data_IF_070387322436
#
_entry.id   IF_070387322436
#
_cell.length_a   1.000
_cell.length_b   1.000
_cell.length_c   1.000
_cell.angle_alpha   90.00
_cell.angle_beta   90.00
_cell.angle_gamma   90.00
#
_symmetry.space_group_name_H-M   'P 1'
#
loop_
_entity.id
_entity.type
_entity.pdbx_description
1 polymer ?
#
# COMPACT_ATOMS: atom_id res chain seq x y z
N UNK A 1 -12.40 -32.91 23.62
CA UNK A 1 -12.16 -34.38 23.02
C UNK A 1 -13.49 -34.15 22.29
N UNK A 2 -14.19 -33.31 21.09
CA UNK A 2 -15.28 -33.39 20.48
C UNK A 2 -14.72 -32.78 18.64
N UNK A 3 -15.02 -34.21 18.34
CA UNK A 3 -14.52 -34.26 16.37
C UNK A 3 -14.53 -32.85 15.70
N UNK A 4 -13.81 -32.97 14.81
CA UNK A 4 -14.12 -31.95 13.67
C UNK A 4 -14.70 -32.62 12.71
N UNK A 5 -15.51 -32.14 11.92
CA UNK A 5 -16.19 -32.42 10.74
C UNK A 5 -14.96 -33.08 9.27
N UNK A 6 -14.81 -33.94 9.24
CA UNK A 6 -13.57 -34.67 8.38
C UNK A 6 -14.55 -33.80 6.55
N UNK A 7 -13.42 -32.42 6.07
CA UNK A 7 -13.90 -32.40 5.43
C UNK A 7 -13.33 -31.16 4.61
N UNK A 8 -13.13 -30.03 6.26
CA UNK A 8 -12.71 -28.93 5.64
C UNK A 8 -11.34 -28.72 5.68
N UNK A 9 -10.64 -29.82 6.09
CA UNK A 9 -8.87 -29.80 5.61
C UNK A 9 -8.36 -29.73 4.13
N UNK A 10 -9.58 -30.38 3.40
CA UNK A 10 -9.31 -31.19 1.82
C UNK A 10 -9.98 -30.04 1.37
N UNK A 11 -10.18 -29.42 1.09
CA UNK A 11 -10.64 -28.12 0.47
C UNK A 11 -9.94 -26.58 0.37
N UNK A 12 -9.15 -26.33 1.46
CA UNK A 12 -8.45 -25.45 1.48
C UNK A 12 -7.31 -25.31 0.81
N UNK A 13 -6.32 -26.84 0.94
CA UNK A 13 -5.05 -27.20 0.01
C UNK A 13 -5.77 -27.33 -1.33
N UNK A 14 -6.70 -27.74 -1.69
CA UNK A 14 -6.49 -27.80 -3.21
C UNK A 14 -6.99 -26.26 -3.65
N UNK A 15 -7.17 -25.27 -3.28
CA UNK A 15 -7.40 -23.99 -3.54
C UNK A 15 -6.12 -23.09 -3.45
N UNK A 16 -5.45 -23.48 -3.20
CA UNK A 16 -4.20 -22.95 -2.77
C UNK A 16 -2.52 -23.88 -2.94
N UNK A 17 -2.41 -24.51 -3.79
CA UNK A 17 -1.10 -25.61 -3.46
C UNK A 17 0.52 -24.83 -4.04
N UNK A 18 0.27 -23.30 -3.77
CA UNK A 18 2.13 -22.58 -3.41
C UNK A 18 2.12 -21.80 -2.24
N UNK A 19 2.09 -22.77 -1.30
CA UNK A 19 2.42 -21.88 0.32
C UNK A 19 3.17 -22.84 1.07
N UNK A 20 4.02 -23.85 -0.01
CA UNK A 20 5.11 -24.83 0.64
C UNK A 20 6.67 -24.27 -0.48
N UNK A 21 7.08 -23.09 0.29
CA UNK A 21 8.32 -22.80 0.02
C UNK A 21 8.87 -23.76 1.39
N UNK A 22 9.60 -25.05 0.87
CA UNK A 22 11.16 -25.23 0.80
C UNK A 22 12.14 -25.02 2.19
N UNK A 23 11.97 -25.75 2.83
CA UNK A 23 13.41 -25.95 3.59
C UNK A 23 14.41 -26.35 2.51
N UNK A 24 15.55 -26.12 2.15
CA UNK A 24 16.77 -25.82 2.26
C UNK A 24 17.57 -24.59 1.65
N UNK A 25 18.17 -23.87 2.69
CA UNK A 25 19.52 -23.18 2.85
C UNK A 25 19.87 -22.69 4.31
N UNK A 26 20.13 -23.73 5.40
CA UNK A 26 20.84 -23.48 6.23
C UNK A 26 21.52 -24.56 6.34
N UNK A 27 23.06 -24.30 5.91
CA UNK A 27 24.27 -25.03 6.24
C UNK A 27 25.49 -24.07 5.33
N UNK A 28 26.01 -23.30 6.49
CA UNK A 28 27.30 -23.02 6.68
C UNK A 28 27.19 -21.34 7.72
N UNK A 29 26.94 -21.67 8.89
CA UNK A 29 27.72 -20.35 9.95
C UNK A 29 27.52 -21.29 11.20
N UNK A 30 27.93 -23.21 11.31
CA UNK A 30 29.21 -22.89 12.33
C UNK A 30 30.47 -23.77 11.84
N UNK A 31 31.25 -22.62 11.86
CA UNK A 31 32.52 -22.41 12.52
C UNK A 31 33.06 -21.06 12.84
N UNK A 32 33.71 -20.77 13.97
CA UNK A 32 34.53 -20.13 14.38
C UNK A 32 34.39 -19.12 15.40
N UNK A 33 33.32 -19.35 16.35
CA UNK A 33 34.06 -18.69 18.08
C UNK A 33 35.87 -19.07 17.61
N UNK A 34 36.45 -17.84 17.70
CA UNK A 34 38.00 -16.76 18.52
C UNK A 34 38.27 -16.09 18.03
N UNK A 35 37.79 -15.11 18.77
CA UNK A 35 39.03 -13.55 19.06
C UNK A 35 37.87 -12.57 20.07
N UNK A 36 38.72 -11.95 20.53
CA UNK A 36 38.84 -11.21 21.98
C UNK A 36 39.60 -11.61 22.88
N UNK A 37 40.59 -10.21 23.42
CA UNK A 37 40.68 -8.74 22.73
C UNK A 37 42.15 -8.30 22.92
N UNK A 38 42.61 -7.19 22.88
CA UNK A 38 43.81 -7.07 23.39
C UNK A 38 42.91 -5.12 23.66
N UNK A 39 43.31 -4.84 25.47
CA UNK A 39 42.83 -4.18 25.65
C UNK A 39 43.91 -2.58 26.42
N UNK A 40 43.78 -1.34 25.76
CA UNK A 40 44.24 -0.89 26.63
C UNK A 40 44.22 0.90 26.14
N UNK A 41 44.23 1.40 24.57
CA UNK A 41 44.22 2.74 24.20
C UNK A 41 42.74 2.70 23.86
N UNK A 42 41.53 2.22 24.04
CA UNK A 42 40.32 2.92 23.57
C UNK A 42 39.50 3.74 24.73
N UNK A 43 39.68 3.28 26.34
CA UNK A 43 39.57 3.99 27.43
C UNK A 43 39.93 4.58 27.84
N UNK A 44 40.38 5.88 27.11
CA UNK A 44 41.15 7.26 27.40
C UNK A 44 40.44 8.71 26.57
N UNK A 45 39.87 7.87 25.20
CA UNK A 45 39.37 9.00 24.52
C UNK A 45 37.79 8.83 24.98
N UNK A 46 37.34 7.98 25.33
CA UNK A 46 36.06 8.16 25.80
C UNK A 46 35.48 8.75 27.13
N UNK A 47 36.79 9.39 27.65
CA UNK A 47 36.25 10.23 29.19
C UNK A 47 36.24 11.48 29.07
N UNK A 48 37.30 12.22 27.75
CA UNK A 48 36.93 13.68 27.43
C UNK A 48 35.68 14.01 26.92
N UNK A 49 34.99 13.30 25.87
CA UNK A 49 33.88 13.74 25.38
C UNK A 49 32.61 13.74 26.04
N UNK A 50 32.36 12.56 27.18
CA UNK A 50 31.85 12.75 28.13
C UNK A 50 31.45 14.24 28.97
N UNK A 51 32.87 14.38 29.78
CA UNK A 51 32.33 15.72 30.09
C UNK A 51 32.59 17.30 29.11
N UNK A 52 32.80 16.90 27.59
CA UNK A 52 32.37 17.88 26.80
C UNK A 52 31.01 18.47 26.84
N UNK A 53 30.25 17.39 26.49
CA UNK A 53 28.99 16.72 26.31
C UNK A 53 27.93 17.57 27.59
N UNK A 54 28.02 17.81 28.88
CA UNK A 54 27.89 18.24 30.26
C UNK A 54 27.81 20.10 30.04
N UNK A 55 27.79 20.50 29.00
CA UNK A 55 28.26 21.76 29.54
C UNK A 55 27.42 22.74 28.82
N UNK A 56 26.51 22.68 27.85
CA UNK A 56 25.42 23.25 27.02
C UNK A 56 23.83 22.80 27.00
N UNK A 57 23.13 23.19 27.82
CA UNK A 57 21.58 22.89 27.63
C UNK A 57 21.30 24.07 26.15
N UNK A 58 20.78 23.08 25.36
CA UNK A 58 20.25 24.12 24.29
C UNK A 58 18.61 23.36 25.18
N UNK A 59 17.83 24.08 24.87
CA UNK A 59 16.52 23.89 24.83
C UNK A 59 16.08 23.14 23.80
N UNK A 60 15.67 21.92 24.29
CA UNK A 60 14.89 20.64 23.26
C UNK A 60 12.79 21.71 23.11
N UNK A 61 12.84 21.89 21.80
CA UNK A 61 11.48 22.09 21.55
C UNK A 61 10.63 20.94 22.42
N UNK A 62 9.72 21.14 22.92
CA UNK A 62 8.52 20.11 23.79
C UNK A 62 7.96 19.16 22.76
N UNK A 63 8.38 18.10 22.64
CA UNK A 63 7.54 16.80 22.06
C UNK A 63 7.19 16.46 22.67
N UNK A 64 5.44 16.34 22.69
CA UNK A 64 5.05 16.09 23.65
C UNK A 64 5.25 13.96 23.62
N UNK A 65 5.31 14.04 25.12
CA UNK A 65 5.40 12.39 25.14
C UNK A 65 4.63 11.55 24.42
N UNK A 66 4.83 10.32 24.05
CA UNK A 66 3.87 9.20 23.80
C UNK A 66 2.90 8.80 24.67
N UNK A 67 1.84 8.98 24.47
CA UNK A 67 0.83 8.80 25.49
C UNK A 67 1.20 7.38 26.04
N UNK A 68 0.72 7.30 27.26
CA UNK A 68 1.32 5.58 28.09
C UNK A 68 0.25 5.39 27.74
N UNK A 69 0.16 3.36 28.00
CA UNK A 69 -0.89 2.66 28.15
C UNK A 69 -2.23 2.78 28.80
N UNK A 70 -3.39 2.82 28.15
CA UNK A 70 -4.46 3.71 29.53
C UNK A 70 -4.84 5.34 28.25
N UNK A 71 -3.91 5.09 27.72
CA UNK A 71 -4.88 6.81 26.22
C UNK A 71 -5.20 5.60 25.01
N UNK A 72 -6.41 6.72 24.96
CA UNK A 72 -7.36 6.54 23.71
C UNK A 72 -7.24 7.87 22.46
N UNK A 73 -7.36 7.21 21.60
CA UNK A 73 -7.09 7.53 20.72
C UNK A 73 -8.84 7.83 19.48
N UNK A 74 -8.84 8.89 19.01
CA UNK A 74 -9.88 8.97 17.69
C UNK A 74 -9.87 8.24 16.75
N UNK A 75 -10.81 7.33 16.13
CA UNK A 75 -10.29 6.75 14.91
C UNK A 75 -11.69 6.03 14.35
N UNK A 76 -11.93 6.05 12.95
CA UNK A 76 -13.03 5.73 12.11
C UNK A 76 -13.00 3.69 12.47
N UNK A 77 -14.31 3.46 13.11
CA UNK A 77 -14.98 2.40 13.30
C UNK A 77 -15.59 1.73 12.93
N UNK A 78 -15.40 0.57 11.97
CA UNK A 78 -16.68 -0.31 11.67
C UNK A 78 -17.02 -1.75 12.54
N UNK A 79 -18.62 -1.29 12.56
CA UNK A 79 -18.74 -2.25 13.91
C UNK A 79 -18.75 -3.45 13.10
N UNK A 80 -19.46 -4.30 12.12
CA UNK A 80 -19.54 -5.49 11.84
C UNK A 80 -19.94 -5.23 10.59
N UNK A 81 -19.32 -6.21 9.77
CA UNK A 81 -19.33 -6.45 8.60
C UNK A 81 -20.83 -6.51 7.52
N UNK A 82 -22.23 -6.85 8.72
CA UNK A 82 -23.21 -6.83 7.99
C UNK A 82 -24.37 -5.44 8.08
N UNK A 83 -23.32 -4.43 8.86
CA UNK A 83 -23.64 -3.06 8.60
C UNK A 83 -22.96 -2.61 7.97
N UNK A 84 -22.23 -2.98 6.85
CA UNK A 84 -21.65 -2.35 5.81
C UNK A 84 -20.89 -0.92 6.21
N UNK A 85 -21.19 0.33 5.33
CA UNK A 85 -21.22 1.44 5.62
C UNK A 85 -22.32 2.39 6.60
N UNK A 86 -23.16 1.82 6.66
CA UNK A 86 -24.08 2.10 7.86
C UNK A 86 -23.21 1.86 9.26
N UNK A 87 -22.43 0.97 9.56
CA UNK A 87 -21.60 0.80 10.71
C UNK A 87 -20.59 1.38 11.19
N UNK A 88 -20.15 2.73 10.29
CA UNK A 88 -18.85 3.03 10.32
C UNK A 88 -18.99 4.43 11.07
N UNK A 89 -18.16 4.66 12.59
CA UNK A 89 -18.35 5.80 12.96
C UNK A 89 -17.36 6.06 13.34
N UNK A 90 -17.05 7.77 13.89
CA UNK A 90 -16.24 7.84 14.48
C UNK A 90 -16.16 8.17 16.54
N UNK A 91 -14.95 6.91 16.49
CA UNK A 91 -14.78 6.71 18.23
C UNK A 91 -13.77 6.80 19.26
N UNK A 92 -13.72 6.91 19.94
CA UNK A 92 -12.67 6.79 20.88
C UNK A 92 -12.13 4.98 20.81
N UNK A 93 -10.88 5.12 20.80
CA UNK A 93 -10.62 3.48 20.75
C UNK A 93 -9.28 3.84 21.49
N UNK A 94 -8.46 2.49 22.25
CA UNK A 94 -7.43 2.39 22.85
C UNK A 94 -6.00 2.92 21.95
N UNK A 95 -5.02 3.24 22.40
CA UNK A 95 -4.17 3.56 21.91
C UNK A 95 -3.38 2.20 21.69
N UNK A 96 -2.50 2.06 20.05
CA UNK A 96 -2.22 0.59 19.61
C UNK A 96 -0.93 0.54 20.24
N UNK A 97 -0.82 -1.40 20.52
CA UNK A 97 0.17 -1.63 21.08
C UNK A 97 1.03 -2.17 20.14
N UNK A 98 2.55 -1.79 19.84
CA UNK A 98 3.24 -2.33 18.94
C UNK A 98 3.70 -3.98 19.43
N UNK A 99 3.82 -4.34 18.67
CA UNK A 99 4.29 -5.82 18.62
C UNK A 99 5.56 -5.80 18.29
N UNK A 100 6.76 -7.21 18.26
CA UNK A 100 7.49 -7.18 17.39
C UNK A 100 8.11 -6.65 16.66
N UNK A 101 9.18 -6.31 15.83
CA UNK A 101 9.35 -5.31 14.70
C UNK A 101 8.28 -4.40 14.26
N UNK A 102 7.22 -3.65 15.14
CA UNK A 102 6.23 -2.65 14.75
C UNK A 102 6.74 -1.56 14.93
N UNK A 103 6.24 -0.36 14.39
CA UNK A 103 6.47 0.96 14.88
C UNK A 103 5.25 1.56 15.08
N UNK A 104 4.96 2.12 16.25
CA UNK A 104 3.30 3.10 16.08
C UNK A 104 3.61 4.44 15.19
N UNK A 105 3.00 4.88 14.41
CA UNK A 105 2.95 6.23 13.62
C UNK A 105 1.73 6.98 13.91
N UNK A 106 2.13 7.76 14.55
CA UNK A 106 1.33 9.38 14.41
C UNK A 106 1.07 9.42 12.77
N UNK A 107 -0.59 9.32 12.21
CA UNK A 107 -0.93 9.45 11.07
C UNK A 107 -0.83 10.99 10.83
N UNK A 108 -0.42 11.45 9.62
CA UNK A 108 -0.83 12.54 9.32
C UNK A 108 -1.77 12.63 8.21
N UNK A 109 -1.82 11.44 7.22
CA UNK A 109 -2.86 11.33 6.15
C UNK A 109 -2.87 9.93 5.80
N UNK A 110 -4.31 9.26 5.48
CA UNK A 110 -4.09 7.99 5.01
C UNK A 110 -5.14 7.91 3.92
N UNK A 111 -5.32 6.80 3.10
CA UNK A 111 -5.90 6.07 2.27
C UNK A 111 -6.56 4.82 2.46
N UNK A 112 -7.70 4.77 1.77
CA UNK A 112 -9.02 3.98 1.59
C UNK A 112 -8.95 3.55 0.47
N UNK A 113 -9.41 2.04 0.43
CA UNK A 113 -9.89 2.24 -1.17
C UNK A 113 -11.76 1.20 -0.94
N UNK A 114 -11.99 1.86 -1.76
CA UNK A 114 -13.99 1.21 -2.30
C UNK A 114 -13.86 0.05 -1.97
N UNK A 115 -14.97 -0.30 -0.87
CA UNK A 115 -15.16 -1.67 -1.11
C UNK A 115 -14.45 -2.55 0.08
N UNK A 116 -13.25 -1.91 0.64
CA UNK A 116 -12.25 -2.91 1.42
C UNK A 116 -13.38 -3.54 2.63
N UNK A 117 -14.26 -3.22 2.85
CA UNK A 117 -15.23 -3.66 3.79
C UNK A 117 -16.00 -4.85 3.49
N UNK A 118 -15.97 -5.12 2.41
CA UNK A 118 -16.58 -6.18 1.96
C UNK A 118 -15.61 -7.79 1.77
N UNK A 119 -14.30 -7.62 1.85
CA UNK A 119 -12.87 -8.26 2.29
C UNK A 119 -12.95 -9.08 3.38
N UNK A 120 -12.61 -10.09 3.54
CA UNK A 120 -12.64 -10.63 4.58
C UNK A 120 -11.38 -10.72 5.96
N UNK A 121 -10.66 -10.00 5.07
CA UNK A 121 -9.45 -9.70 5.87
C UNK A 121 -9.80 -8.52 6.37
N UNK A 122 -11.02 -7.54 6.66
CA UNK A 122 -11.09 -6.43 7.10
C UNK A 122 -11.89 -6.78 8.36
N UNK A 123 -12.28 -7.74 8.59
CA UNK A 123 -13.18 -8.49 9.91
C UNK A 123 -12.13 -10.00 10.51
N UNK A 124 -11.33 -10.67 9.96
CA UNK A 124 -10.73 -11.47 10.38
C UNK A 124 -9.02 -11.28 10.52
N UNK A 125 -8.36 -11.66 11.80
CA UNK A 125 -6.92 -11.62 11.78
C UNK A 125 -6.53 -13.10 11.24
N UNK A 126 -5.14 -12.41 10.77
CA UNK A 126 -4.37 -13.82 10.20
C UNK A 126 -4.45 -15.57 10.78
N UNK A 127 -4.98 -15.29 11.75
CA UNK A 127 -5.53 -16.92 11.96
C UNK A 127 -7.29 -16.70 12.12
N UNK A 128 -8.16 -16.06 11.63
CA UNK A 128 -9.13 -16.46 10.79
C UNK A 128 -10.39 -16.08 12.89
N UNK A 129 -9.28 -15.13 13.16
CA UNK A 129 -10.42 -14.81 14.67
C UNK A 129 -11.13 -13.95 14.17
N UNK A 130 -12.33 -12.82 14.28
CA UNK A 130 -13.66 -11.77 14.29
C UNK A 130 -12.38 -10.72 14.91
N UNK A 131 -12.74 -9.75 14.68
CA UNK A 131 -11.95 -8.57 14.99
C UNK A 131 -13.03 -7.56 15.26
N UNK A 132 -14.33 -7.71 14.94
CA UNK A 132 -15.01 -6.68 14.52
C UNK A 132 -15.23 -5.83 16.25
N UNK A 133 -15.29 -4.68 16.52
CA UNK A 133 -14.97 -3.65 15.70
C UNK A 133 -13.76 -3.39 15.00
N UNK A 134 -13.50 -2.98 13.54
CA UNK A 134 -12.05 -2.93 13.11
C UNK A 134 -12.11 -1.25 12.50
N UNK A 135 -10.89 -0.98 12.62
CA UNK A 135 -10.70 0.36 12.14
C UNK A 135 -10.32 -0.37 10.45
N UNK A 136 -10.95 0.75 9.42
CA UNK A 136 -10.43 0.63 7.70
C UNK A 136 -9.47 1.58 7.55
N UNK A 137 -9.08 1.15 6.10
CA UNK A 137 -7.67 1.79 5.30
C UNK A 137 -6.42 1.31 5.88
N UNK A 138 -5.59 1.39 4.84
CA UNK A 138 -4.74 0.05 4.52
C UNK A 138 -3.27 1.36 4.34
N UNK A 139 -3.73 2.64 3.86
CA UNK A 139 -2.24 3.04 3.80
C UNK A 139 -2.04 4.45 4.76
N UNK A 140 -0.93 4.56 4.71
CA UNK A 140 -0.76 6.39 5.41
C UNK A 140 0.87 6.45 5.15
N UNK A 141 0.53 8.17 5.46
CA UNK A 141 1.81 9.16 5.53
C UNK A 141 1.39 10.20 6.75
N UNK A 142 2.79 9.53 7.89
CA UNK A 142 3.01 9.59 9.27
C UNK A 142 4.44 9.92 9.75
N UNK A 143 4.47 10.25 10.81
CA UNK A 143 5.67 10.41 12.09
C UNK A 143 5.94 9.05 12.84
N UNK A 144 6.86 8.14 12.88
CA UNK A 144 7.57 7.71 13.95
C UNK A 144 7.08 7.81 15.11
N UNK A 145 6.54 7.51 16.05
CA UNK A 145 6.34 8.08 17.29
C UNK A 145 6.72 6.80 18.39
N UNK A 146 6.76 5.55 18.00
CA UNK A 146 7.64 4.75 19.01
C UNK A 146 8.04 3.57 18.54
N UNK A 147 8.28 2.46 18.80
CA UNK A 147 9.60 1.31 17.84
C UNK A 147 8.99 0.33 19.21
N UNK A 148 8.75 -0.77 18.18
CA UNK A 148 8.67 -2.01 18.94
C UNK A 148 9.90 -2.87 19.23
N UNK A 149 9.70 -3.81 20.00
CA UNK A 149 11.09 -4.63 20.15
C UNK A 149 11.43 -5.09 18.63
N UNK A 150 12.79 -5.33 18.37
CA UNK A 150 13.11 -5.89 17.67
C UNK A 150 13.12 -5.03 16.08
N UNK A 151 12.47 -3.72 15.85
CA UNK A 151 12.50 -2.50 15.03
C UNK A 151 13.85 -2.14 14.82
N UNK A 152 14.13 -2.76 13.11
CA UNK A 152 15.01 -2.26 12.36
C UNK A 152 14.66 -0.70 10.96
N UNK A 153 15.93 -0.40 10.65
CA UNK A 153 15.84 0.60 9.94
C UNK A 153 15.08 1.56 9.87
N UNK A 154 14.17 2.04 11.13
CA UNK A 154 13.53 3.44 11.31
C UNK A 154 13.78 3.59 12.88
N UNK A 155 13.57 5.19 13.03
CA UNK A 155 13.46 5.99 14.43
C UNK A 155 12.44 6.97 14.57
N UNK A 156 12.39 7.13 15.93
CA UNK A 156 11.44 8.07 16.47
C UNK A 156 11.55 9.28 15.76
N UNK A 157 10.91 10.17 15.21
CA UNK A 157 10.94 11.42 14.84
C UNK A 157 10.41 11.21 13.43
N UNK A 158 11.30 9.78 12.81
CA UNK A 158 10.86 9.74 11.16
C UNK A 158 9.65 9.52 10.36
N UNK A 159 9.67 10.68 9.42
CA UNK A 159 8.68 10.76 8.49
C UNK A 159 8.92 9.37 7.88
N UNK A 160 7.47 8.90 7.19
CA UNK A 160 7.32 7.25 6.88
C UNK A 160 5.89 7.29 6.44
N UNK A 161 5.80 6.62 4.89
CA UNK A 161 4.77 6.19 4.17
C UNK A 161 4.85 4.85 3.98
N UNK A 162 3.57 4.24 3.56
CA UNK A 162 3.25 2.97 3.37
C UNK A 162 2.19 1.81 3.79
N UNK A 163 2.52 0.77 3.41
CA UNK A 163 0.90 -0.19 4.01
C UNK A 163 0.77 -0.43 5.49
N UNK A 164 -0.34 -0.35 5.75
CA UNK A 164 -0.97 -1.30 6.77
C UNK A 164 -1.12 -2.59 6.83
N UNK A 165 -1.49 -3.59 7.60
CA UNK A 165 -1.62 -4.72 7.18
C UNK A 165 -2.95 -4.94 7.01
N UNK A 166 -3.81 -5.79 6.30
CA UNK A 166 -5.20 -6.33 5.91
C UNK A 166 -5.85 -7.06 7.01
N UNK A 167 -4.93 -7.22 7.83
CA UNK A 167 -5.77 -8.25 8.76
C UNK A 167 -5.36 -7.56 10.40
N UNK A 168 -4.81 -6.38 10.05
CA UNK A 168 -4.88 -5.31 11.30
C UNK A 168 -5.70 -4.01 11.17
N UNK A 169 -5.61 -3.30 12.33
CA UNK A 169 -6.28 -2.39 12.37
C UNK A 169 -5.44 -1.71 11.82
N UNK A 170 -6.56 -0.97 10.95
CA UNK A 170 -6.06 0.17 9.28
C UNK A 170 -5.67 1.43 10.06
N UNK A 171 -5.63 2.23 9.44
CA UNK A 171 -5.17 3.49 9.02
C UNK A 171 -6.21 4.98 8.74
N UNK A 172 -7.25 4.86 9.35
CA UNK A 172 -8.20 5.72 9.33
C UNK A 172 -8.30 5.89 11.04
N UNK A 173 -7.15 6.02 11.74
CA UNK A 173 -6.73 6.52 13.09
C UNK A 173 -5.82 7.43 13.43
N UNK A 174 -5.88 8.70 14.53
CA UNK A 174 -4.53 8.76 15.08
C UNK A 174 -3.22 8.49 15.28
N UNK A 175 -3.26 7.31 15.38
CA UNK A 175 -1.94 6.50 16.07
C UNK A 175 -2.18 5.09 15.48
N UNK A 176 -0.73 4.13 14.64
CA UNK A 176 -1.54 2.72 14.13
C UNK A 176 -0.10 2.17 14.45
N UNK A 177 -0.20 1.13 14.64
CA UNK A 177 0.70 0.20 14.58
C UNK A 177 1.15 -0.71 13.39
N UNK A 178 2.01 -0.45 12.55
CA UNK A 178 2.74 -1.19 11.53
C UNK A 178 3.93 -1.43 11.23
N UNK A 179 4.32 -3.21 10.77
CA UNK A 179 5.44 -4.05 10.59
C UNK A 179 6.33 -2.83 10.16
N UNK A 180 7.47 -2.60 10.63
CA UNK A 180 8.39 -1.02 10.50
C UNK A 180 8.93 -1.95 8.64
N UNK A 181 9.10 -3.04 7.96
CA UNK A 181 9.53 -3.56 6.75
C UNK A 181 8.55 -2.92 5.59
N UNK A 182 7.31 -2.92 6.34
CA UNK A 182 6.33 -2.27 4.78
C UNK A 182 6.22 -0.70 4.80
N UNK A 183 6.95 -0.28 5.96
CA UNK A 183 7.06 1.77 5.68
C UNK A 183 8.33 1.74 4.82
N UNK A 184 8.17 2.96 4.01
CA UNK A 184 9.43 3.96 3.70
C UNK A 184 9.88 4.84 3.78
N UNK A 185 11.08 5.39 4.22
CA UNK A 185 11.52 7.03 4.56
C UNK A 185 10.71 7.77 3.72
N UNK A 186 10.20 8.44 4.26
CA UNK A 186 9.28 10.03 2.99
C UNK A 186 10.27 11.02 3.24
N UNK A 187 10.37 11.48 2.39
CA UNK A 187 11.40 12.87 1.84
C UNK A 187 10.93 13.82 2.55
N UNK A 188 11.95 15.05 3.24
CA UNK A 188 11.25 15.63 3.91
C UNK A 188 10.43 17.17 3.23
N UNK A 189 10.75 16.80 1.52
CA UNK A 189 9.71 18.02 1.14
C UNK A 189 8.71 17.23 0.10
N UNK A 190 8.63 16.04 0.33
CA UNK A 190 6.85 15.12 0.09
C UNK A 190 5.97 15.66 1.09
N UNK A 191 5.06 16.31 0.62
CA UNK A 191 3.39 16.67 1.70
C UNK A 191 3.03 15.00 1.82
N UNK A 192 2.49 14.93 3.19
CA UNK A 192 1.76 13.59 3.71
C UNK A 192 0.58 13.22 2.91
N UNK A 193 0.05 14.01 2.46
CA UNK A 193 -1.82 14.02 1.42
C UNK A 193 -1.47 13.09 0.35
N UNK A 194 -0.35 13.93 -0.18
CA UNK A 194 0.53 12.96 -1.78
C UNK A 194 0.74 11.94 -1.26
N UNK A 195 1.40 11.68 -0.72
CA UNK A 195 2.44 10.64 0.14
C UNK A 195 1.29 9.47 0.37
N UNK A 196 0.09 9.84 1.09
CA UNK A 196 -0.97 8.70 1.58
C UNK A 196 -1.50 8.24 -0.14
N UNK A 197 -1.51 8.90 -0.87
CA UNK A 197 -2.28 8.45 -2.12
C UNK A 197 -1.20 7.41 -2.64
N UNK A 198 -0.01 6.94 -2.32
CA UNK A 198 1.01 6.17 -3.23
C UNK A 198 0.89 5.02 -2.88
N UNK A 199 0.95 4.42 -1.69
CA UNK A 199 1.56 3.17 -1.19
C UNK A 199 0.85 1.88 -1.94
N UNK A 200 -0.58 2.10 -2.26
CA UNK A 200 -1.14 0.83 -2.98
C UNK A 200 -1.29 1.48 -4.33
N UNK A 201 -1.48 2.34 -4.84
CA UNK A 201 -1.86 2.82 -6.22
C UNK A 201 -0.38 2.70 -6.75
N UNK A 202 0.58 2.69 -6.58
CA UNK A 202 1.99 3.06 -6.65
C UNK A 202 2.34 1.89 -7.18
N UNK A 203 1.85 0.61 -5.63
CA UNK A 203 3.38 -0.64 -5.91
C UNK A 203 2.14 -1.24 -6.79
N UNK A 204 0.69 -1.48 -6.54
CA UNK A 204 0.19 -2.08 -7.67
C UNK A 204 -0.14 -1.78 -8.89
N UNK A 205 0.37 -0.39 -9.23
CA UNK A 205 0.63 -0.27 -10.68
C UNK A 205 2.14 -0.53 -11.15
N UNK A 206 3.19 -0.88 -9.97
CA UNK A 206 4.82 -1.29 -10.38
C UNK A 206 4.48 -2.48 -10.70
N UNK A 207 3.53 -3.38 -9.75
CA UNK A 207 3.50 -4.53 -9.91
C UNK A 207 3.19 -5.44 -11.05
N UNK A 208 1.71 -4.48 -11.30
CA UNK A 208 1.40 -4.60 -12.33
C UNK A 208 2.02 -4.89 -13.80
N UNK A 209 2.93 -3.74 -13.72
CA UNK A 209 3.15 -3.38 -15.14
C UNK A 209 4.80 -4.21 -15.20
N UNK A 210 5.26 -4.35 -14.42
CA UNK A 210 7.03 -4.70 -14.06
C UNK A 210 6.93 -6.41 -13.70
N UNK A 211 6.65 -6.59 -12.81
CA UNK A 211 6.46 -7.81 -11.97
C UNK A 211 5.93 -8.99 -12.27
N UNK A 212 4.74 -8.56 -13.00
CA UNK A 212 3.73 -9.82 -13.70
C UNK A 212 3.42 -9.43 -14.78
N UNK A 213 3.07 -8.30 -15.22
CA UNK A 213 3.40 -7.55 -16.39
C UNK A 213 4.50 -7.73 -17.47
N UNK A 214 5.43 -7.70 -17.01
CA UNK A 214 6.96 -7.81 -17.44
C UNK A 214 6.94 -6.90 -18.99
N UNK A 215 6.32 -5.42 -18.52
CA UNK A 215 6.53 -4.62 -19.88
C UNK A 215 7.83 -4.06 -19.76
N UNK A 216 7.85 -4.24 -21.27
CA UNK A 216 9.27 -3.77 -21.52
C UNK A 216 9.18 -2.29 -22.45
N UNK A 217 10.47 -1.61 -23.08
CA UNK A 217 10.42 -0.83 -24.28
C UNK A 217 9.74 -1.36 -24.88
N UNK A 218 8.99 0.07 -25.91
CA UNK A 218 8.58 -0.40 -27.10
C UNK A 218 6.97 -0.86 -27.47
N UNK A 219 7.39 -1.81 -26.12
CA UNK A 219 5.71 -2.64 -25.69
C UNK A 219 4.60 -1.59 -26.17
N UNK A 220 3.73 -1.89 -26.32
CA UNK A 220 1.79 -1.51 -26.16
C UNK A 220 1.34 -1.85 -24.44
N UNK A 221 0.60 -1.44 -24.03
CA UNK A 221 -0.19 -1.23 -22.72
C UNK A 221 -1.43 -0.93 -22.91
N UNK A 222 -2.28 -1.71 -22.68
CA UNK A 222 -3.86 -1.14 -22.15
C UNK A 222 -4.17 -1.00 -20.40
N UNK A 223 -3.83 0.18 -20.39
CA UNK A 223 -4.17 0.35 -18.71
C UNK A 223 -6.13 1.26 -18.35
N UNK A 224 -7.00 0.15 -18.37
CA UNK A 224 -7.96 0.65 -17.58
C UNK A 224 -8.59 1.20 -16.35
N UNK A 225 -9.34 2.48 -16.18
CA UNK A 225 -9.42 3.07 -15.25
C UNK A 225 -8.31 3.91 -14.78
N UNK A 226 -8.14 4.37 -16.24
CA UNK A 226 -6.92 5.07 -16.34
C UNK A 226 -6.69 6.93 -15.91
N UNK A 227 -7.73 7.13 -14.82
CA UNK A 227 -7.69 8.25 -14.60
C UNK A 227 -8.28 8.16 -12.71
N UNK A 228 -8.10 6.64 -12.56
CA UNK A 228 -7.94 6.35 -11.27
C UNK A 228 -6.80 6.27 -10.33
N UNK A 229 -7.09 6.35 -8.94
CA UNK A 229 -5.53 6.04 -8.13
C UNK A 229 -4.37 5.26 -8.94
N UNK A 230 -4.61 3.85 -9.07
CA UNK A 230 -4.05 2.92 -9.66
C UNK A 230 -3.78 3.80 -11.08
N UNK A 231 -4.85 3.53 -11.94
CA UNK A 231 -4.60 3.51 -13.54
C UNK A 231 -3.24 4.92 -13.57
N UNK A 232 -4.22 6.01 -12.80
CA UNK A 232 -3.34 7.31 -13.49
C UNK A 232 -1.65 7.26 -13.00
N UNK A 233 -1.04 6.70 -12.29
CA UNK A 233 0.14 5.89 -12.06
C UNK A 233 0.80 4.50 -12.74
N UNK A 234 0.10 3.94 -12.36
CA UNK A 234 0.31 3.14 -13.91
C UNK A 234 0.70 3.66 -15.56
N UNK A 235 0.02 4.84 -16.00
CA UNK A 235 0.28 5.39 -16.99
C UNK A 235 1.48 5.93 -17.26
N UNK A 236 1.48 6.70 -16.29
CA UNK A 236 3.18 7.47 -16.22
C UNK A 236 4.17 6.71 -15.88
N UNK A 237 4.25 5.68 -15.28
CA UNK A 237 5.38 4.71 -15.05
C UNK A 237 5.55 4.31 -16.41
N UNK A 238 3.86 3.21 -16.80
CA UNK A 238 4.64 2.95 -17.83
C UNK A 238 4.93 3.65 -19.27
N UNK A 239 5.10 5.22 -19.40
CA UNK A 239 5.04 5.95 -19.97
C UNK A 239 6.91 6.45 -19.80
N UNK A 240 7.57 6.11 -18.86
CA UNK A 240 8.65 6.65 -18.27
C UNK A 240 9.42 5.37 -19.04
N UNK A 241 8.50 4.35 -18.46
CA UNK A 241 9.55 2.54 -19.20
C UNK A 241 9.78 2.77 -20.82
N UNK A 242 8.93 3.76 -21.15
CA UNK A 242 9.10 3.62 -23.23
C UNK A 242 8.21 3.11 -23.70
N UNK A 243 7.21 2.92 -23.03
CA UNK A 243 6.07 1.83 -23.48
C UNK A 243 5.10 2.75 -24.10
N UNK A 244 4.23 2.68 -25.40
CA UNK A 244 2.93 2.90 -25.53
C UNK A 244 1.95 2.12 -25.04
N UNK A 245 1.25 3.70 -24.65
CA UNK A 245 0.77 3.48 -23.48
C UNK A 245 -1.03 4.20 -24.04
N UNK A 246 -1.82 3.31 -23.95
CA UNK A 246 -3.35 3.20 -24.50
C UNK A 246 -4.07 3.35 -22.98
N UNK A 247 -4.52 4.94 -22.61
CA UNK A 247 -5.38 4.93 -21.55
C UNK A 247 -6.94 4.71 -21.50
N UNK A 248 -7.47 3.91 -20.56
CA UNK A 248 -9.08 3.42 -20.92
C UNK A 248 -9.79 3.94 -19.64
N UNK A 249 -10.81 4.74 -19.87
CA UNK A 249 -11.65 5.43 -19.08
C UNK A 249 -12.98 5.54 -19.82
N UNK A 250 -13.93 6.43 -18.95
CA UNK A 250 -14.63 7.39 -19.21
C UNK A 250 -14.42 8.77 -19.93
N UNK A 251 -15.46 8.81 -21.15
CA UNK A 251 -14.76 9.81 -22.30
C UNK A 251 -14.41 10.96 -21.20
N UNK A 252 -15.23 11.74 -20.74
CA UNK A 252 -14.51 13.07 -19.16
C UNK A 252 -13.53 12.77 -18.85
N UNK A 253 -12.90 11.33 -18.72
CA UNK A 253 -11.61 10.93 -18.43
C UNK A 253 -10.32 11.51 -19.44
N UNK A 254 -10.85 12.15 -20.42
CA UNK A 254 -9.99 11.64 -21.80
C UNK A 254 -8.69 12.84 -21.79
N UNK A 255 -9.21 14.05 -21.08
CA UNK A 255 -7.95 15.13 -21.67
C UNK A 255 -6.76 14.76 -19.92
N UNK A 256 -7.37 14.28 -18.82
CA UNK A 256 -6.61 13.68 -17.99
C UNK A 256 -5.89 12.99 -17.75
N UNK A 257 -6.01 11.94 -18.71
CA UNK A 257 -5.36 10.53 -18.92
C UNK A 257 -4.51 10.81 -20.20
N UNK A 258 -4.44 12.40 -21.22
CA UNK A 258 -3.30 12.20 -22.31
C UNK A 258 -2.66 13.10 -21.60
N UNK A 259 -3.08 13.76 -20.89
CA UNK A 259 -1.85 14.91 -19.77
C UNK A 259 -1.14 13.99 -18.91
N UNK A 260 -1.82 12.61 -18.44
CA UNK A 260 -0.61 12.13 -17.67
C UNK A 260 0.96 11.32 -18.60
N UNK A 261 0.45 11.29 -19.80
CA UNK A 261 1.18 10.59 -20.54
C UNK A 261 0.41 9.31 -21.69
N UNK A 262 -0.44 9.24 -21.48
CA UNK A 262 -0.67 8.34 -22.62
C UNK A 262 -1.06 8.71 -24.19
N UNK A 263 -0.60 8.01 -25.00
CA UNK A 263 -0.41 8.32 -26.62
C UNK A 263 -1.57 8.58 -27.01
N UNK A 264 -2.72 7.43 -26.63
CA UNK A 264 -4.23 7.19 -27.61
C UNK A 264 -5.31 7.09 -25.65
N UNK A 265 -6.48 7.86 -26.09
CA UNK A 265 -7.27 6.72 -24.93
C UNK A 265 -8.29 6.32 -25.68
N UNK A 266 -8.96 5.06 -25.01
CA UNK A 266 -9.94 4.18 -25.30
C UNK A 266 -11.25 5.02 -24.29
N UNK A 267 -12.91 5.52 -24.97
CA UNK A 267 -13.76 4.58 -24.42
C UNK A 267 -14.32 3.84 -23.45
N UNK A 268 -14.30 3.31 -22.60
CA UNK A 268 -14.94 2.24 -22.55
C UNK A 268 -16.36 1.80 -22.75
N UNK A 269 -17.20 2.94 -22.82
CA UNK A 269 -18.32 2.93 -23.78
C UNK A 269 -18.52 3.05 -24.77
N UNK A 270 -17.73 2.97 -25.61
CA UNK A 270 -17.59 2.27 -27.50
C UNK A 270 -17.59 1.15 -27.66
N UNK A 271 -18.58 0.72 -28.72
CA UNK A 271 -18.89 -0.26 -29.31
C UNK A 271 -17.76 -0.91 -29.84
N UNK A 272 -16.99 -0.06 -30.48
CA UNK A 272 -15.51 -0.63 -31.25
C UNK A 272 -14.38 0.13 -31.33
N UNK A 273 -13.49 -0.51 -30.25
CA UNK A 273 -12.55 -0.18 -29.87
C UNK A 273 -11.48 -0.25 -30.95
N UNK A 274 -11.03 1.14 -31.37
CA UNK A 274 -10.18 1.26 -32.63
C UNK A 274 -8.78 1.72 -32.01
N UNK A 275 -8.25 0.59 -31.45
CA UNK A 275 -6.82 1.33 -30.99
C UNK A 275 -5.56 0.06 -31.07
N UNK A 276 -5.78 -0.94 -32.10
CA UNK A 276 -5.42 -1.74 -32.06
C UNK A 276 -5.03 -2.96 -31.48
N UNK A 277 -4.16 -3.92 -31.67
CA UNK A 277 -3.51 -4.95 -30.46
C UNK A 277 -2.84 -4.29 -29.84
N UNK A 278 -2.45 -5.31 -28.37
CA UNK A 278 -1.61 -4.65 -26.81
C UNK A 278 -0.63 -5.82 -26.34
N UNK A 279 0.11 -5.64 -26.04
CA UNK A 279 1.35 -6.64 -25.12
C UNK A 279 0.60 -6.75 -24.14
N UNK A 280 0.32 -5.53 -23.04
CA UNK A 280 0.19 -6.00 -21.92
C UNK A 280 -1.64 -5.10 -21.64
N UNK A 281 -2.15 -5.63 -21.20
CA UNK A 281 -3.69 -5.40 -20.50
C UNK A 281 -3.75 -5.40 -18.48
N UNK A 282 -3.18 -3.71 -18.51
CA UNK A 282 -3.37 -4.00 -17.04
C UNK A 282 -5.10 -3.62 -16.99
N UNK A 283 -5.26 -4.34 -15.72
CA UNK A 283 -6.96 -4.14 -15.73
C UNK A 283 -7.21 -3.53 -13.66
N UNK A 284 -8.02 -2.77 -13.93
CA UNK A 284 -8.69 -2.77 -12.91
C UNK A 284 -9.57 -2.11 -12.82
N UNK A 285 -10.75 -3.06 -13.28
CA UNK A 285 -12.23 -3.15 -13.51
C UNK A 285 -12.87 -4.29 -13.34
N UNK A 286 -12.24 -4.97 -13.91
CA UNK A 286 -12.91 -6.12 -14.40
C UNK A 286 -14.07 -6.28 -15.19
N UNK A 287 -14.69 -8.24 -14.86
CA UNK A 287 -16.07 -7.93 -15.52
C UNK A 287 -15.81 -8.19 -17.10
N UNK A 288 -17.53 -7.59 -17.48
CA UNK A 288 -17.56 -7.80 -18.83
C UNK A 288 -16.29 -6.50 -19.66
N UNK A 289 -15.89 -5.37 -19.14
CA UNK A 289 -15.07 -4.93 -19.58
C UNK A 289 -13.52 -5.34 -19.76
N UNK A 290 -13.40 -6.13 -19.05
CA UNK A 290 -11.99 -6.96 -18.76
C UNK A 290 -12.44 -7.90 -20.39
N UNK A 291 -13.17 -8.62 -20.17
CA UNK A 291 -13.77 -9.84 -21.38
C UNK A 291 -13.76 -9.07 -22.83
N UNK A 292 -14.33 -7.75 -22.55
CA UNK A 292 -13.97 -7.27 -24.31
C UNK A 292 -12.24 -7.07 -24.53
N UNK A 293 -12.22 -6.00 -23.69
CA UNK A 293 -11.05 -5.61 -23.84
C UNK A 293 -9.70 -6.66 -23.77
N UNK A 294 -9.90 -7.82 -23.57
CA UNK A 294 -9.02 -8.79 -23.52
C UNK A 294 -9.02 -9.54 -25.15
N UNK A 295 -9.78 -9.08 -25.92
CA UNK A 295 -9.84 -9.44 -27.28
C UNK A 295 -8.60 -8.63 -28.25
N UNK A 296 -8.27 -7.24 -27.50
CA UNK A 296 -7.27 -6.81 -27.98
C UNK A 296 -5.75 -6.83 -27.98
N UNK A 297 -5.65 -7.86 -26.94
CA UNK A 297 -4.35 -8.88 -27.06
C UNK A 297 -3.75 -9.54 -27.58
N UNK A 298 -2.97 -9.28 -28.10
CA UNK A 298 -2.04 -10.17 -29.34
C UNK A 298 -1.72 -11.35 -28.80
N UNK A 299 -1.29 -12.18 -29.71
CA UNK A 299 -0.86 -13.62 -29.59
C UNK A 299 0.61 -13.49 -28.59
N UNK A 300 0.39 -13.71 -27.19
CA UNK A 300 1.54 -13.83 -26.22
C UNK A 300 1.42 -12.68 -25.64
N UNK A 301 0.56 -11.90 -25.48
CA UNK A 301 0.10 -11.10 -25.02
C UNK A 301 0.03 -11.59 -23.17
N UNK A 302 0.07 -10.26 -22.54
CA UNK A 302 -0.21 -10.57 -20.80
C UNK A 302 -1.77 -9.66 -20.50
N UNK A 303 -2.64 -10.24 -19.47
CA UNK A 303 -3.60 -9.96 -19.05
C UNK A 303 -2.85 -9.71 -17.55
N UNK A 304 -3.21 -8.88 -16.60
CA UNK A 304 -2.60 -8.55 -15.16
C UNK A 304 -4.06 -7.91 -14.82
N UNK A 305 -4.26 -8.48 -13.55
CA UNK A 305 -5.98 -8.30 -13.33
C UNK A 305 -5.75 -7.45 -11.47
N UNK A 306 -6.09 -7.00 -10.72
CA UNK A 306 -6.21 -6.71 -9.25
C UNK A 306 -7.70 -6.84 -8.83
N UNK A 307 -8.95 -7.10 -9.66
CA UNK A 307 -10.23 -7.63 -9.48
C UNK A 307 -10.49 -8.75 -8.88
N UNK A 308 -9.69 -9.67 -9.76
CA UNK A 308 -10.28 -11.07 -9.47
C UNK A 308 -9.45 -12.12 -10.86
N UNK A 309 -9.34 -13.34 -10.64
CA UNK A 309 -8.50 -14.04 -11.22
C UNK A 309 -9.43 -14.23 -12.28
N UNK A 310 -8.91 -13.96 -13.81
CA UNK A 310 -9.06 -13.88 -15.34
C UNK A 310 -9.83 -15.03 -15.61
N UNK A 311 -11.57 -15.21 -15.95
CA UNK A 311 -12.06 -16.69 -16.21
C UNK A 311 -11.68 -17.46 -17.49
N UNK A 312 -10.65 -17.09 -18.19
CA UNK A 312 -9.58 -17.28 -19.54
C UNK A 312 -8.56 -17.09 -19.56
N UNK A 313 -7.67 -17.83 -19.78
CA UNK A 313 -5.99 -17.27 -20.21
C UNK A 313 -6.64 -17.32 -21.87
N UNK A 314 -5.78 -15.82 -22.27
CA UNK A 314 -5.66 -16.28 -23.30
C UNK A 314 -4.38 -16.87 -24.63
N UNK A 315 -5.17 -16.97 -25.52
CA UNK A 315 -3.52 -18.12 -26.46
C UNK A 315 -2.52 -17.41 -26.65
N UNK A 316 -1.65 -18.45 -25.97
CA UNK A 316 -0.26 -18.41 -26.48
C UNK A 316 0.13 -17.14 -25.42
N UNK A 317 -0.44 -16.93 -24.43
CA UNK A 317 -0.25 -15.74 -23.34
C UNK A 317 -0.25 -15.82 -22.22
N UNK A 318 -0.58 -14.91 -21.48
CA UNK A 318 -0.74 -15.29 -19.43
C UNK A 318 -2.21 -14.01 -19.34
N UNK A 319 -2.50 -14.79 -18.26
CA UNK A 319 -3.37 -14.14 -17.19
C UNK A 319 -3.29 -14.41 -15.94
N UNK A 320 -3.21 -13.38 -14.87
CA UNK A 320 -2.93 -13.58 -13.71
C UNK A 320 -3.86 -12.37 -13.06
N UNK A 321 -4.23 -12.86 -11.62
CA UNK A 321 -4.79 -11.84 -10.69
C UNK A 321 -3.56 -11.86 -10.09
N UNK A 322 -3.19 -10.50 -8.90
CA UNK A 322 -2.41 -10.52 -7.65
C UNK A 322 -3.19 -9.56 -6.72
N UNK A 323 -2.71 -9.68 -5.74
CA UNK A 323 -3.03 -9.07 -4.79
C UNK A 323 -1.58 -7.95 -4.10
N UNK A 324 -1.62 -6.69 -3.72
CA UNK A 324 -0.39 -5.95 -3.80
C UNK A 324 0.43 -6.27 -2.77
N UNK A 325 1.54 -6.54 -2.55
CA UNK A 325 2.65 -6.59 -1.68
C UNK A 325 3.20 -5.43 -0.95
N UNK A 326 3.50 -5.37 0.15
CA UNK A 326 4.29 -4.09 0.53
C UNK A 326 5.40 -4.49 -0.26
N UNK A 327 6.13 -3.42 -0.43
CA UNK A 327 7.51 -3.67 -0.95
C UNK A 327 8.36 -2.26 -0.22
N UNK A 328 9.11 -1.97 0.18
CA UNK A 328 10.11 -0.62 1.16
C UNK A 328 10.59 -0.11 0.00
N UNK A 329 11.05 -1.19 -0.81
CA UNK A 329 12.69 -0.34 -1.67
C UNK A 329 11.96 0.31 -2.97
N UNK A 330 10.45 -0.20 -3.50
CA UNK A 330 9.45 -0.04 -4.37
C UNK A 330 8.98 1.63 -4.29
N UNK A 331 8.60 1.67 -2.91
CA UNK A 331 7.96 2.75 -2.33
C UNK A 331 9.00 3.73 -1.84
N UNK A 332 10.31 3.47 -2.01
CA UNK A 332 11.71 4.46 -1.77
C UNK A 332 11.57 5.20 -3.08
N UNK A 333 11.70 4.34 -4.06
CA UNK A 333 11.88 4.74 -5.57
C UNK A 333 11.02 5.68 -6.10
N UNK A 334 9.04 4.93 -5.84
CA UNK A 334 8.16 5.79 -5.97
C UNK A 334 8.55 7.23 -5.34
N UNK A 335 8.51 7.43 -4.08
CA UNK A 335 8.69 8.26 -3.43
C UNK A 335 9.68 9.76 -4.17
N UNK A 336 10.74 8.88 -4.45
CA UNK A 336 11.89 9.98 -4.73
C UNK A 336 11.50 10.62 -6.67
N UNK A 337 10.78 9.57 -7.86
CA UNK A 337 10.24 10.37 -8.29
C UNK A 337 9.09 11.32 -8.46
N UNK A 338 8.02 11.22 -7.37
CA UNK A 338 7.34 11.82 -6.81
C UNK A 338 8.06 13.26 -6.34
N UNK A 339 9.38 13.28 -5.26
CA UNK A 339 10.37 14.28 -4.70
C UNK A 339 10.70 14.82 -7.14
N UNK A 340 10.48 14.17 -7.49
CA UNK A 340 11.55 14.73 -8.89
C UNK A 340 10.54 15.49 -9.87
N UNK A 341 9.44 15.42 -9.52
CA UNK A 341 7.77 16.04 -10.38
C UNK A 341 8.04 14.65 -11.80
N UNK A 342 8.52 13.59 -11.55
CA UNK A 342 8.73 12.32 -12.78
C UNK A 342 7.38 11.39 -12.45
N UNK A 343 6.68 11.72 -11.02
CA UNK A 343 5.04 10.79 -10.94
C UNK A 343 4.32 11.91 -10.58
N UNK A 344 3.13 12.06 -10.36
CA UNK A 344 1.84 12.93 -9.81
C UNK A 344 1.17 12.44 -9.27
N UNK A 345 0.99 11.69 -7.92
CA UNK A 345 -0.29 10.98 -7.79
C UNK A 345 -1.41 11.63 -8.34
N UNK A 346 -2.55 11.63 -8.33
CA UNK A 346 -3.73 12.30 -8.49
C UNK A 346 -4.61 12.37 -7.16
N UNK A 347 -4.48 13.25 -6.62
CA UNK A 347 -5.09 13.22 -5.43
C UNK A 347 -6.75 13.99 -5.39
N UNK A 348 -7.41 13.23 -5.33
CA UNK A 348 -9.22 13.56 -5.10
C UNK A 348 -8.81 14.67 -3.90
N UNK A 349 -10.67 14.75 -3.48
CA UNK A 349 -10.76 14.87 -2.25
C UNK A 349 -9.98 14.68 -0.87
N UNK A 350 -9.69 15.62 0.11
CA UNK A 350 -9.29 15.63 1.28
C UNK A 350 -10.04 15.92 2.43
N UNK A 351 -10.33 15.22 3.32
CA UNK A 351 -11.25 15.42 3.91
C UNK A 351 -10.61 14.74 5.46
N UNK A 352 -10.93 15.66 6.45
CA UNK A 352 -10.79 15.62 7.89
C UNK A 352 -11.51 13.97 8.07
N UNK A 353 -10.68 13.84 9.41
CA UNK A 353 -10.87 12.43 9.83
C UNK A 353 -12.50 11.87 10.49
N UNK A 354 -13.08 13.23 10.92
CA UNK A 354 -14.42 13.68 11.18
C UNK A 354 -15.33 12.87 10.49
N UNK A 355 -15.05 13.38 9.47
CA UNK A 355 -15.65 13.11 7.70
C UNK A 355 -15.90 12.37 7.28
N UNK A 356 -14.57 11.39 7.39
CA UNK A 356 -13.95 9.94 7.02
C UNK A 356 -15.06 9.03 6.93
N UNK A 357 -16.39 8.42 7.66
CA UNK A 357 -17.09 7.90 7.57
C UNK A 357 -18.19 8.02 6.41
N UNK A 358 -18.46 9.29 6.11
CA UNK A 358 -18.90 10.04 5.12
C UNK A 358 -18.52 9.11 3.63
N UNK A 359 -17.12 9.27 3.46
CA UNK A 359 -16.69 9.08 2.60
C UNK A 359 -16.74 7.54 1.53
N UNK A 360 -16.81 6.45 2.55
CA UNK A 360 -17.39 5.10 2.45
C UNK A 360 -18.74 4.78 1.94
N UNK A 361 -19.40 6.32 1.83
CA UNK A 361 -21.02 6.07 1.19
C UNK A 361 -20.82 6.23 -0.39
N UNK A 362 -21.68 5.47 -1.05
CA UNK A 362 -21.68 5.23 -2.69
C UNK A 362 -21.86 7.21 -3.02
N UNK A 363 -21.09 7.58 -3.70
CA UNK A 363 -21.12 9.04 -4.01
C UNK A 363 -20.90 8.77 -5.92
N UNK A 364 -20.55 9.86 -6.35
CA UNK A 364 -20.33 10.66 -7.45
C UNK A 364 -18.59 10.17 -7.55
N UNK A 365 -18.28 9.55 -8.07
CA UNK A 365 -16.76 8.61 -7.93
C UNK A 365 -16.12 10.14 -8.82
N UNK A 366 -15.29 10.45 -7.55
CA UNK A 366 -14.11 11.59 -8.01
C UNK A 366 -12.91 10.72 -8.64
N UNK A 367 -12.49 12.22 -9.21
CA UNK A 367 -11.05 11.96 -9.99
C UNK A 367 -10.58 11.74 -9.03
N UNK A 368 -9.00 10.90 -8.86
CA UNK A 368 -8.15 10.64 -7.84
C UNK A 368 -8.43 9.85 -7.00
N UNK A 369 -7.82 9.56 -5.61
CA UNK A 369 -8.04 9.03 -4.44
C UNK A 369 -8.56 10.09 -3.67
N UNK A 370 -9.01 9.96 -2.64
CA UNK A 370 -9.96 10.73 -1.58
C UNK A 370 -8.97 10.22 -0.50
N UNK A 371 -8.25 11.01 -0.44
CA UNK A 371 -7.31 11.27 1.09
C UNK A 371 -8.09 11.48 2.38
N UNK A 372 -7.80 10.92 3.78
CA UNK A 372 -8.18 11.60 4.66
C UNK A 372 -6.81 11.96 5.68
N UNK A 373 -7.19 13.47 6.04
CA UNK A 373 -6.48 14.00 6.64
C UNK A 373 -6.50 14.11 8.01
N UNK A 374 -5.71 13.66 8.96
CA UNK A 374 -5.63 12.80 10.17
C UNK A 374 -5.52 13.75 11.49
N UNK A 375 -4.42 14.42 11.09
CA UNK A 375 -3.41 15.27 11.84
C UNK A 375 -3.35 16.86 10.99
N UNK A 376 -3.62 18.18 11.46
CA UNK A 376 -2.82 19.45 10.95
C UNK A 376 -1.52 19.51 11.40
N UNK A 377 -0.43 19.80 10.60
CA UNK A 377 0.79 20.30 11.09
C UNK A 377 1.65 19.09 10.53
N UNK A 378 2.85 19.13 10.84
CA UNK A 378 4.29 18.33 10.70
C UNK A 378 4.77 17.55 12.44
#
# INVERSE_FOLDING_TARGET
MHDFPAGFRTEVLQRYPRLNLAEESVRCFEDQAQCKPDSSAAAAIGNDLAARMARNPLERPEQGSPPTGGSVMQAVTAKDQASGVDGIALSEIPYPNAAENDVVVRVHAAGFTPGELEWPASWADRAGRDRAPSVPGHELSGVVVELGYGTTGLTVGQRVFGLADWTRNGTLAEYVAVEARNLAPLPADVDHVVAAALPISGLTAWQGLFDHGRLTVGQTVLVHGAAGGVGSIAVQLAREAGARVIGAGRAADRDVVLDLGAHAFLDLESVEPDVGEVDLLFDVIGGEVLERSSKLLRAGGTIVTITAPPPRQPADGRALFFVVEPDRARLADLAARVRAGRLRPVVGPVLPLSEAPGAFRPGKRTRGKTIIRVTDGD
#
